data_IF_653237733198
#
_entry.id   IF_653237733198
#
_cell.length_a   1.000
_cell.length_b   1.000
_cell.length_c   1.000
_cell.angle_alpha   90.00
_cell.angle_beta   90.00
_cell.angle_gamma   90.00
#
_symmetry.space_group_name_H-M   'P 1'
#
loop_
_entity.id
_entity.type
_entity.pdbx_description
1 polymer ?
#
# COMPACT_ATOMS: atom_id res chain seq x y z
N UNK A 1 6.07 -38.94 13.08
CA UNK A 1 5.71 -37.48 12.58
C UNK A 1 5.95 -36.42 13.61
N UNK A 2 6.52 -35.57 12.72
CA UNK A 2 7.10 -34.04 13.51
C UNK A 2 6.06 -32.99 13.54
N UNK A 3 5.53 -32.73 14.38
CA UNK A 3 4.95 -31.20 14.40
C UNK A 3 5.75 -29.95 14.13
N UNK A 4 6.30 -29.74 13.22
CA UNK A 4 6.80 -28.06 13.30
C UNK A 4 6.09 -27.38 13.90
N UNK A 5 6.21 -26.62 14.95
CA UNK A 5 5.60 -25.47 15.83
C UNK A 5 6.51 -24.47 15.02
N UNK A 6 5.55 -23.84 13.71
CA UNK A 6 6.05 -22.69 13.65
C UNK A 6 6.05 -20.97 14.66
N UNK A 7 6.84 -20.62 14.82
CA UNK A 7 7.17 -19.93 16.47
C UNK A 7 5.56 -18.81 15.77
N UNK A 8 4.51 -18.67 16.72
CA UNK A 8 3.89 -17.64 16.85
C UNK A 8 4.95 -16.92 17.44
N UNK A 9 5.33 -15.56 16.15
CA UNK A 9 6.28 -15.19 16.61
C UNK A 9 5.17 -13.31 18.04
N UNK A 10 5.30 -13.59 19.04
CA UNK A 10 4.99 -12.54 19.87
C UNK A 10 5.00 -11.21 19.43
N UNK A 11 4.00 -10.71 18.76
CA UNK A 11 4.05 -9.14 17.51
C UNK A 11 3.77 -8.34 18.49
N UNK A 12 4.12 -7.45 19.26
CA UNK A 12 3.08 -6.13 19.43
C UNK A 12 2.31 -5.60 18.57
N UNK A 13 1.99 -5.79 17.10
CA UNK A 13 1.70 -4.86 16.34
C UNK A 13 1.41 -5.97 14.97
N UNK A 14 0.08 -6.08 14.57
CA UNK A 14 0.02 -6.94 13.55
C UNK A 14 0.59 -6.11 11.81
N UNK A 15 1.50 -6.48 11.38
CA UNK A 15 1.74 -6.04 10.07
C UNK A 15 1.29 -4.89 9.14
N UNK A 16 1.49 -3.66 8.69
CA UNK A 16 0.42 -2.89 7.83
C UNK A 16 0.36 -4.10 6.60
N UNK A 17 1.64 -4.78 6.10
CA UNK A 17 1.11 -6.17 4.77
C UNK A 17 0.20 -6.86 5.06
N UNK A 18 0.12 -7.50 6.66
CA UNK A 18 -1.17 -8.27 6.49
C UNK A 18 -2.15 -7.75 7.13
N UNK A 19 -2.25 -6.85 7.82
CA UNK A 19 -3.61 -5.96 8.51
C UNK A 19 -4.35 -5.29 6.58
N UNK A 20 -3.58 -4.99 5.92
CA UNK A 20 -4.15 -4.58 4.92
C UNK A 20 -4.15 -5.17 3.81
N UNK A 21 -4.08 -6.71 3.76
CA UNK A 21 -3.43 -7.66 2.61
C UNK A 21 -4.73 -7.51 1.50
N UNK A 22 -5.97 -7.32 2.11
CA UNK A 22 -7.16 -7.14 1.09
C UNK A 22 -7.16 -5.76 0.01
N UNK A 23 -6.72 -4.78 1.02
CA UNK A 23 -6.38 -3.46 -0.19
C UNK A 23 -5.04 -3.59 -0.87
N UNK A 24 -4.22 -4.12 -0.28
CA UNK A 24 -2.93 -4.36 -0.97
C UNK A 24 -3.36 -5.34 -2.35
N UNK A 25 -3.83 -6.37 -2.19
CA UNK A 25 -4.38 -7.43 -3.16
C UNK A 25 -5.36 -6.46 -4.66
N UNK A 26 -6.20 -6.08 -3.72
CA UNK A 26 -6.80 -4.84 -4.52
C UNK A 26 -6.08 -4.04 -5.37
N UNK A 27 -5.33 -3.20 -4.65
CA UNK A 27 -4.67 -1.94 -5.49
C UNK A 27 -3.69 -2.41 -6.37
N UNK A 28 -2.94 -3.74 -6.26
CA UNK A 28 -2.10 -4.71 -6.96
C UNK A 28 -2.49 -5.23 -8.34
N UNK A 29 -4.07 -5.56 -8.26
CA UNK A 29 -4.80 -5.81 -9.59
C UNK A 29 -5.60 -4.49 -10.42
N UNK A 30 -5.71 -3.42 -9.55
CA UNK A 30 -6.41 -2.44 -9.87
C UNK A 30 -5.89 -1.28 -10.41
N UNK A 31 -4.09 -1.52 -10.68
CA UNK A 31 -3.06 -0.75 -11.37
C UNK A 31 -2.26 -1.63 -12.11
N UNK A 32 -2.32 -1.40 -13.15
CA UNK A 32 -1.49 -2.13 -14.40
C UNK A 32 -0.25 -1.69 -14.86
N UNK A 33 -0.01 -0.19 -14.41
CA UNK A 33 1.00 1.05 -14.72
C UNK A 33 2.18 0.15 -14.03
N UNK A 34 3.86 0.64 -14.98
CA UNK A 34 5.01 0.35 -14.71
C UNK A 34 5.49 0.50 -13.31
N UNK A 35 6.20 -1.27 -13.03
CA UNK A 35 6.61 -1.05 -11.11
C UNK A 35 8.09 -1.12 -11.63
N UNK A 36 8.55 0.10 -10.41
CA UNK A 36 10.14 0.20 -10.08
C UNK A 36 10.59 -1.64 -10.10
N UNK A 37 12.04 -2.29 -10.15
CA UNK A 37 12.57 -3.26 -9.43
C UNK A 37 12.10 -3.53 -7.90
N UNK A 38 12.08 -4.87 -7.91
CA UNK A 38 11.22 -5.24 -6.41
C UNK A 38 9.88 -4.53 -6.07
N UNK A 39 9.40 -3.81 -6.78
CA UNK A 39 7.89 -3.21 -6.24
C UNK A 39 6.90 -4.23 -6.53
N UNK A 40 5.77 -4.38 -5.76
CA UNK A 40 4.49 -5.53 -6.05
C UNK A 40 3.68 -4.23 -6.84
N UNK A 41 3.60 -2.88 -6.38
CA UNK A 41 2.45 -1.96 -6.28
C UNK A 41 3.20 -0.63 -7.29
N UNK A 42 2.25 -0.25 -8.41
CA UNK A 42 2.73 1.18 -9.04
C UNK A 42 2.66 2.05 -7.79
N UNK A 43 4.12 3.51 -8.23
CA UNK A 43 4.18 4.07 -7.15
C UNK A 43 2.79 5.14 -7.31
N UNK A 44 1.93 5.11 -8.12
CA UNK A 44 0.37 5.75 -8.18
C UNK A 44 -0.48 5.02 -7.23
N UNK A 45 -0.48 3.45 -6.90
CA UNK A 45 -1.42 2.32 -6.02
C UNK A 45 -0.82 2.68 -4.64
N UNK A 46 0.90 2.86 -4.17
CA UNK A 46 1.70 3.15 -2.91
C UNK A 46 0.80 4.12 -2.65
N UNK A 47 1.00 5.23 -3.13
CA UNK A 47 -0.01 6.89 -2.89
C UNK A 47 -1.05 6.59 -2.31
N UNK A 48 -1.77 5.52 -3.36
CA UNK A 48 -3.52 5.55 -2.70
C UNK A 48 -3.76 4.58 -1.77
N UNK A 49 -2.67 3.70 -1.83
CA UNK A 49 -2.67 3.04 -0.31
C UNK A 49 -2.30 3.79 1.50
N UNK A 50 -1.55 4.59 0.89
CA UNK A 50 -1.19 5.86 2.09
C UNK A 50 -2.35 6.91 2.05
N UNK A 51 -2.53 7.24 1.63
CA UNK A 51 -3.25 8.33 1.39
C UNK A 51 -5.20 8.28 1.56
N UNK A 52 -5.41 7.32 0.81
CA UNK A 52 -6.69 6.79 0.36
C UNK A 52 -7.04 7.42 -0.79
N UNK A 53 -8.13 6.69 -1.19
CA UNK A 53 -9.11 7.29 -2.56
C UNK A 53 -10.48 8.39 -2.01
N UNK A 54 -9.72 8.94 -1.29
CA UNK A 54 -10.82 10.22 -0.87
C UNK A 54 -12.19 9.87 -0.78
N UNK A 55 -12.39 9.21 -0.22
CA UNK A 55 -13.91 8.13 -0.27
C UNK A 55 -14.43 7.30 -1.85
N UNK A 56 -13.82 7.64 -3.06
CA UNK A 56 -13.83 7.26 -4.21
C UNK A 56 -13.64 5.39 -4.04
N UNK A 57 -14.87 5.12 -4.45
CA UNK A 57 -14.64 3.58 -4.50
C UNK A 57 -14.24 3.23 -6.00
N UNK A 58 -12.81 2.96 -5.78
CA UNK A 58 -12.35 2.12 -7.13
C UNK A 58 -12.50 1.18 -7.85
N UNK A 59 -12.83 0.99 -8.82
CA UNK A 59 -13.29 0.10 -9.63
C UNK A 59 -12.25 -1.25 -10.20
N UNK A 60 -11.62 -2.03 -10.04
CA UNK A 60 -10.60 -2.93 -10.87
C UNK A 60 -11.38 -2.99 -12.40
N UNK A 61 -10.40 -2.95 -13.33
CA UNK A 61 -10.57 -2.57 -15.00
C UNK A 61 -11.67 -4.23 -15.42
N UNK A 62 -12.08 -3.87 -16.70
CA UNK A 62 -12.84 -4.88 -17.20
C UNK A 62 -11.29 -6.08 -17.72
N UNK A 63 -11.48 -7.36 -17.32
CA UNK A 63 -10.32 -8.21 -17.80
C UNK A 63 -9.47 -8.62 -16.69
N UNK A 64 -9.57 -7.62 -15.63
CA UNK A 64 -8.41 -7.74 -14.50
C UNK A 64 -8.78 -8.65 -13.63
N UNK A 65 -8.25 -9.95 -13.22
CA UNK A 65 -8.04 -10.81 -12.18
C UNK A 65 -8.85 -10.15 -10.76
N UNK A 66 -9.81 -11.35 -10.67
CA UNK A 66 -10.20 -11.02 -8.96
C UNK A 66 -9.29 -11.50 -7.87
N UNK A 67 -8.58 -10.94 -7.13
CA UNK A 67 -7.84 -11.69 -6.30
C UNK A 67 -9.09 -12.48 -5.37
N UNK A 68 -9.09 -13.47 -4.96
CA UNK A 68 -9.21 -14.19 -3.65
C UNK A 68 -9.40 -13.63 -2.54
N UNK A 69 -11.41 -13.49 -2.25
CA UNK A 69 -11.47 -12.97 -1.49
C UNK A 69 -11.65 -11.11 -1.17
N UNK A 70 -11.44 -10.97 -2.47
CA UNK A 70 -11.15 -9.18 -2.55
C UNK A 70 -12.31 -8.99 -3.63
N UNK A 71 -13.12 -7.61 -2.84
CA UNK A 71 -14.09 -7.28 -4.16
C UNK A 71 -13.77 -6.52 -5.23
N UNK A 72 -14.32 -6.88 -6.41
CA UNK A 72 -14.43 -5.64 -7.65
C UNK A 72 -14.87 -4.05 -7.50
N UNK A 73 -15.28 -3.56 -6.21
CA UNK A 73 -15.20 -2.49 -5.88
C UNK A 73 -14.65 -2.03 -4.33
N UNK A 74 -13.41 -1.21 -4.20
CA UNK A 74 -13.26 -1.19 -2.98
C UNK A 74 -13.27 0.34 -2.79
N UNK A 75 -13.22 0.98 -1.52
CA UNK A 75 -12.92 2.09 -1.10
C UNK A 75 -12.02 1.94 -0.61
N UNK A 76 -10.25 3.04 -0.28
CA UNK A 76 -9.75 2.53 0.44
C UNK A 76 -9.33 3.66 1.54
N UNK A 77 -9.21 3.51 2.76
CA UNK A 77 -8.91 4.80 3.67
C UNK A 77 -7.54 5.32 4.19
N UNK A 78 -7.68 6.55 4.11
CA UNK A 78 -6.36 6.90 4.46
C UNK A 78 -6.10 6.66 5.73
N UNK A 79 -4.20 5.95 5.79
CA UNK A 79 -3.51 5.20 6.84
C UNK A 79 -2.97 7.22 7.53
N UNK A 80 -2.65 8.03 6.55
CA UNK A 80 -1.82 9.42 6.86
C UNK A 80 -2.45 10.11 6.73
N UNK A 81 -2.35 11.24 7.66
CA UNK A 81 -2.94 12.76 7.77
C UNK A 81 -2.13 13.42 7.32
N UNK A 82 -1.92 13.87 6.41
CA UNK A 82 -1.23 15.47 5.56
C UNK A 82 -1.22 15.34 4.33
N UNK A 83 -0.17 16.08 3.63
CA UNK A 83 -0.27 16.69 2.22
C UNK A 83 -0.10 15.84 1.51
N UNK A 84 -0.44 15.26 0.42
CA UNK A 84 -0.54 14.33 -0.52
C UNK A 84 0.67 14.61 -1.71
N UNK A 85 1.04 16.00 -1.54
CA UNK A 85 2.19 16.18 -2.35
C UNK A 85 3.52 15.23 -1.55
N UNK A 86 3.74 15.67 -0.35
CA UNK A 86 4.82 15.15 0.17
C UNK A 86 4.91 13.52 0.27
N UNK A 87 3.81 12.50 0.36
CA UNK A 87 4.07 11.50 -0.09
C UNK A 87 4.06 11.22 -1.60
N UNK A 88 3.81 11.78 -2.59
CA UNK A 88 4.04 11.42 -3.71
C UNK A 88 5.60 12.08 -3.85
N UNK A 89 6.15 12.48 -3.25
CA UNK A 89 7.51 13.49 -3.56
C UNK A 89 8.82 11.88 -2.79
N UNK A 90 7.93 11.62 -1.55
CA UNK A 90 8.74 10.38 -1.13
C UNK A 90 8.39 9.12 -1.70
N UNK A 91 7.18 8.70 -2.27
CA UNK A 91 7.38 7.76 -2.83
C UNK A 91 7.81 7.92 -4.66
N UNK A 92 7.85 9.14 -5.63
CA UNK A 92 8.84 8.96 -6.50
C UNK A 92 10.09 8.62 -5.91
N UNK A 93 10.94 9.48 -4.84
CA UNK A 93 12.28 9.36 -4.57
C UNK A 93 12.59 7.82 -4.40
N UNK A 94 11.86 7.35 -3.95
CA UNK A 94 12.04 5.53 -3.24
C UNK A 94 12.00 4.73 -4.60
N UNK A 95 11.11 5.15 -5.44
CA UNK A 95 11.06 4.39 -6.78
C UNK A 95 12.20 4.71 -7.63
N UNK A 96 12.89 5.81 -7.55
CA UNK A 96 14.31 5.74 -8.14
C UNK A 96 15.27 5.29 -7.08
N UNK A 97 15.54 4.33 -6.06
CA UNK A 97 16.08 3.82 -5.59
C UNK A 97 17.05 4.96 -4.90
N UNK A 98 16.32 5.81 -4.52
CA UNK A 98 17.48 7.01 -3.70
C UNK A 98 16.83 7.50 -2.16
N UNK A 99 17.53 6.89 -1.53
CA UNK A 99 16.91 7.35 0.46
C UNK A 99 16.75 9.18 0.06
N UNK A 100 16.25 9.10 1.43
CA UNK A 100 15.40 10.90 1.61
C UNK A 100 15.52 11.24 3.32
N UNK A 101 15.25 12.33 3.36
CA UNK A 101 15.34 12.82 4.85
C UNK A 101 14.34 13.65 4.99
N UNK A 102 13.27 13.37 5.86
CA UNK A 102 11.82 14.40 6.00
C UNK A 102 12.63 15.16 6.89
N UNK A 103 12.43 16.92 6.77
CA UNK A 103 12.87 18.02 7.62
C UNK A 103 11.76 18.75 8.10
N UNK A 104 11.23 19.16 9.20
CA UNK A 104 10.12 20.05 9.58
C UNK A 104 10.32 20.50 11.17
N UNK A 105 9.83 21.45 11.71
CA UNK A 105 9.39 21.54 12.74
C UNK A 105 8.04 20.15 13.55
N UNK A 106 8.67 20.11 14.86
CA UNK A 106 8.12 19.31 15.47
C UNK A 106 6.50 19.20 15.49
N UNK A 107 5.91 18.52 14.98
CA UNK A 107 4.18 18.59 14.93
C UNK A 107 4.08 18.40 13.50
N UNK A 108 4.93 18.72 12.48
CA UNK A 108 4.54 18.96 11.27
C UNK A 108 4.52 17.64 9.84
N UNK A 109 4.20 16.81 10.89
CA UNK A 109 4.29 15.00 10.36
C UNK A 109 3.28 14.24 10.93
#
# INVERSE_FOLDING_TARGET
MTTTLSPDTARQIVPPEERYAAELAFLAAYDDGPRPPAWRLTPRAVVTFVMGSDGRALRLPEGAETPEGVPRRLTVEGKFVGDRSLVERCVVTLAGERGLLLVGEPGTA
#
